data_IF_124467474056
#
_entry.id   IF_124467474056
#
_cell.length_a   1.000
_cell.length_b   1.000
_cell.length_c   1.000
_cell.angle_alpha   90.00
_cell.angle_beta   90.00
_cell.angle_gamma   90.00
#
_symmetry.space_group_name_H-M   'P 1'
#
loop_
_entity.id
_entity.type
_entity.pdbx_description
1 polymer ?
#
# COMPACT_ATOMS: atom_id res chain seq x y z
N UNK A 1 10.56 7.86 25.29
CA UNK A 1 10.40 9.24 24.36
C UNK A 1 9.36 8.46 23.22
N UNK A 2 8.32 8.49 22.98
CA UNK A 2 7.28 8.18 22.42
C UNK A 2 8.13 8.34 20.37
N UNK A 3 8.58 9.33 20.39
CA UNK A 3 8.93 9.77 19.53
C UNK A 3 10.25 8.85 18.74
N UNK A 4 11.13 8.12 19.67
CA UNK A 4 11.76 7.14 18.91
C UNK A 4 11.11 6.51 18.55
N UNK A 5 10.34 5.55 18.95
CA UNK A 5 10.10 4.18 18.65
C UNK A 5 9.05 4.20 17.11
N UNK A 6 8.74 5.16 17.12
CA UNK A 6 8.33 5.44 15.48
C UNK A 6 9.07 6.51 14.81
N UNK A 7 10.25 6.58 14.91
CA UNK A 7 11.10 7.04 14.03
C UNK A 7 12.15 5.95 12.70
N UNK A 8 11.64 6.11 11.66
CA UNK A 8 12.34 5.74 10.38
C UNK A 8 12.67 6.19 9.56
N UNK A 9 13.23 6.08 8.71
CA UNK A 9 14.68 6.24 7.67
C UNK A 9 14.14 6.14 6.84
N UNK A 10 13.15 7.26 5.82
CA UNK A 10 12.97 7.71 4.43
C UNK A 10 13.91 7.69 3.84
N UNK A 11 14.25 7.06 2.30
CA UNK A 11 15.53 7.28 1.87
C UNK A 11 14.87 8.62 0.89
N UNK A 12 15.94 9.35 0.52
CA UNK A 12 16.05 10.46 -0.15
C UNK A 12 15.44 10.26 -1.29
N UNK A 13 16.20 9.15 -1.82
CA UNK A 13 15.24 8.84 -3.49
C UNK A 13 13.54 8.29 -3.37
N UNK A 14 12.91 8.50 -2.39
CA UNK A 14 11.37 8.21 -2.28
C UNK A 14 10.93 9.48 -2.00
N UNK A 15 10.45 10.15 -3.62
CA UNK A 15 9.70 11.13 -3.90
C UNK A 15 8.08 10.82 -3.47
N UNK A 16 7.46 11.44 -2.65
CA UNK A 16 6.32 11.46 -2.32
C UNK A 16 5.30 12.05 -3.44
N UNK A 17 4.32 11.63 -4.41
CA UNK A 17 4.33 12.41 -5.35
C UNK A 17 3.32 13.25 -4.96
N UNK A 18 3.55 14.92 -4.69
CA UNK A 18 2.28 15.69 -3.76
C UNK A 18 1.00 16.23 -5.32
N UNK A 19 0.84 15.19 -6.81
CA UNK A 19 -0.10 15.68 -7.50
C UNK A 19 -0.23 14.80 -8.35
N UNK A 20 -0.76 13.40 -7.82
CA UNK A 20 -0.17 12.46 -8.81
C UNK A 20 -1.32 12.37 -9.77
N UNK A 21 -0.71 12.89 -11.15
CA UNK A 21 -1.90 13.03 -12.54
C UNK A 21 -1.99 11.52 -12.68
N UNK A 22 -1.54 10.64 -12.37
CA UNK A 22 -1.80 8.99 -12.75
C UNK A 22 -2.54 8.45 -12.35
N UNK A 23 -3.29 9.38 -11.21
CA UNK A 23 -4.63 8.77 -10.67
C UNK A 23 -5.97 8.78 -11.62
N UNK A 24 -5.61 9.98 -12.53
CA UNK A 24 -7.02 9.64 -13.71
C UNK A 24 -6.78 8.84 -14.80
N UNK A 25 -6.11 7.52 -14.36
CA UNK A 25 -5.82 6.82 -15.53
C UNK A 25 -6.17 5.69 -14.50
N UNK A 26 -7.34 4.24 -15.29
CA UNK A 26 -7.36 2.92 -14.49
C UNK A 26 -5.92 2.40 -14.60
N UNK A 27 -5.96 2.46 -15.40
CA UNK A 27 -3.91 1.27 -15.95
C UNK A 27 -3.16 1.86 -15.16
N UNK A 28 -3.25 3.16 -14.77
CA UNK A 28 -2.09 3.25 -13.84
C UNK A 28 -2.28 3.08 -12.65
N UNK A 29 -3.66 2.97 -11.87
CA UNK A 29 -4.47 2.78 -11.09
C UNK A 29 -3.99 1.63 -10.10
N UNK A 30 -4.60 1.02 -10.99
CA UNK A 30 -3.96 -0.97 -11.22
C UNK A 30 -2.65 -1.29 -10.98
N UNK A 31 -1.84 -0.60 -11.87
CA UNK A 31 -0.27 -0.99 -11.19
C UNK A 31 0.40 -0.19 -10.07
N UNK A 32 -0.66 0.14 -9.01
CA UNK A 32 -0.05 1.21 -8.16
C UNK A 32 0.36 -0.15 -6.77
N UNK A 33 1.48 -0.02 -6.24
CA UNK A 33 2.35 -0.95 -5.23
C UNK A 33 1.46 -0.99 -4.01
N UNK A 34 0.95 -2.00 -3.53
CA UNK A 34 0.33 -2.18 -2.61
C UNK A 34 1.19 -3.57 -1.73
N UNK A 35 1.30 -2.87 -0.52
CA UNK A 35 1.82 -3.71 0.51
C UNK A 35 1.15 -4.75 1.11
N UNK A 36 1.17 -5.78 1.36
CA UNK A 36 0.36 -6.84 2.17
C UNK A 36 1.30 -7.02 3.56
N UNK A 37 0.45 -7.12 4.62
CA UNK A 37 1.05 -7.53 5.84
C UNK A 37 0.39 -8.65 6.95
N UNK A 38 0.77 -9.42 6.89
CA UNK A 38 -0.04 -10.26 7.49
C UNK A 38 0.11 -10.40 8.90
N UNK A 39 -0.37 -9.91 9.75
CA UNK A 39 -0.35 -9.12 11.16
C UNK A 39 0.44 -10.46 12.25
N UNK A 40 -0.63 -11.83 11.64
CA UNK A 40 -0.60 -12.98 12.45
C UNK A 40 1.11 -13.64 12.99
N UNK A 41 2.17 -13.48 11.56
CA UNK A 41 3.29 -13.73 11.79
C UNK A 41 4.54 -12.80 11.38
N UNK A 42 4.02 -11.60 10.74
CA UNK A 42 4.52 -10.86 10.73
C UNK A 42 5.13 -10.48 8.97
N UNK A 43 4.95 -11.63 8.23
CA UNK A 43 5.28 -11.84 7.25
C UNK A 43 4.48 -10.62 6.07
N UNK A 44 5.33 -9.86 4.95
CA UNK A 44 4.78 -9.04 4.57
C UNK A 44 5.86 -9.11 2.62
N UNK A 45 5.14 -8.56 1.55
CA UNK A 45 5.15 -8.74 0.62
C UNK A 45 4.38 -8.09 -0.51
N UNK A 46 4.88 -7.23 -1.34
CA UNK A 46 4.36 -6.34 -2.71
C UNK A 46 3.61 -6.94 -3.58
N UNK A 47 2.78 -6.23 -4.08
CA UNK A 47 2.08 -6.57 -5.35
C UNK A 47 1.24 -5.36 -6.18
N UNK A 48 0.80 -5.48 -7.28
CA UNK A 48 0.31 -4.75 -7.66
C UNK A 48 -1.53 -4.27 -7.38
N UNK A 49 -1.96 -3.43 -7.55
CA UNK A 49 -3.43 -3.16 -7.11
C UNK A 49 -4.26 -3.50 -7.79
N UNK A 50 -3.83 -4.07 -8.85
CA UNK A 50 -4.76 -5.01 -9.63
C UNK A 50 -5.25 -6.33 -8.61
N UNK A 51 -4.55 -6.74 -7.72
CA UNK A 51 -4.47 -8.41 -7.02
C UNK A 51 -5.35 -7.88 -5.64
N UNK A 52 -6.20 -6.88 -5.65
CA UNK A 52 -6.95 -7.02 -4.35
C UNK A 52 -7.81 -7.69 -4.13
N UNK A 53 -8.42 -7.92 -5.13
CA UNK A 53 -9.50 -9.28 -5.38
C UNK A 53 -9.01 -10.40 -4.65
N UNK A 54 -7.61 -10.87 -4.69
CA UNK A 54 -7.23 -12.23 -4.51
C UNK A 54 -7.03 -11.97 -2.50
N UNK A 55 -7.10 -11.06 -2.32
CA UNK A 55 -7.29 -11.12 -0.60
C UNK A 55 -8.60 -10.33 -0.37
N UNK A 56 -9.48 -10.40 -0.82
CA UNK A 56 -10.63 -9.96 -0.03
C UNK A 56 -11.56 -11.41 -0.07
N UNK A 57 -11.92 -11.80 0.55
CA UNK A 57 -13.28 -12.76 0.58
C UNK A 57 -14.45 -12.55 0.83
N UNK A 58 -15.10 -13.79 0.05
CA UNK A 58 -16.75 -13.77 0.33
C UNK A 58 -17.55 -13.72 1.61
N UNK A 59 -18.04 -12.61 1.92
CA UNK A 59 -17.93 -12.32 3.14
C UNK A 59 -17.86 -10.85 3.93
N UNK A 60 -16.21 -10.39 3.25
CA UNK A 60 -15.66 -9.37 3.33
C UNK A 60 -16.76 -8.03 2.93
N UNK A 61 -16.54 -6.85 3.64
CA UNK A 61 -16.91 -5.69 3.58
C UNK A 61 -15.80 -4.44 3.46
N UNK A 62 -16.32 -3.93 2.43
CA UNK A 62 -15.21 -2.62 2.27
C UNK A 62 -15.95 -1.24 2.52
N UNK A 63 -15.48 -0.57 2.76
CA UNK A 63 -16.15 0.65 3.38
C UNK A 63 -15.34 1.59 2.91
N UNK A 64 -16.11 2.50 1.93
CA UNK A 64 -15.11 3.93 2.05
C UNK A 64 -15.17 5.13 1.95
#
# INVERSE_FOLDING_TARGET
MLTEKYNFRISDTMAIPLRPNWISNNAYREKCKMLILNRSNGDFHKVDFSKIIDYIKKGDVVCF
#
